data_IF_032495974812
#
_entry.id   IF_032495974812
#
_cell.length_a   1.000
_cell.length_b   1.000
_cell.length_c   1.000
_cell.angle_alpha   90.00
_cell.angle_beta   90.00
_cell.angle_gamma   90.00
#
_symmetry.space_group_name_H-M   'P 1'
#
loop_
_entity.id
_entity.type
_entity.pdbx_description
1 polymer ?
#
# COMPACT_ATOMS: atom_id res chain seq x y z
N UNK A 1 22.66 6.49 -18.53
CA UNK A 1 22.53 5.42 -18.13
C UNK A 1 22.52 5.48 -16.98
N UNK A 2 21.46 4.47 -15.80
CA UNK A 2 21.65 4.77 -14.15
C UNK A 2 22.93 3.57 -13.93
N UNK A 3 23.99 3.90 -12.77
CA UNK A 3 24.43 2.92 -11.72
C UNK A 3 23.97 2.38 -10.57
N UNK A 4 23.40 1.01 -10.66
CA UNK A 4 22.81 0.88 -9.50
C UNK A 4 23.73 -0.16 -8.43
N UNK A 5 24.16 -0.01 -7.55
CA UNK A 5 25.15 -0.59 -6.40
C UNK A 5 23.86 -2.07 -5.93
N UNK A 6 24.58 -2.82 -5.60
CA UNK A 6 23.83 -4.04 -5.34
C UNK A 6 24.54 -4.69 -4.66
N UNK A 7 24.20 -5.44 -3.20
CA UNK A 7 24.72 -6.54 -2.35
C UNK A 7 24.03 -7.28 -2.00
N UNK A 8 24.82 -8.74 -1.91
CA UNK A 8 24.41 -9.82 -2.04
C UNK A 8 23.80 -9.99 -1.12
N UNK A 9 22.72 -10.11 -0.09
CA UNK A 9 22.71 -10.86 1.51
C UNK A 9 23.16 -11.18 2.13
N UNK A 10 23.51 -12.62 1.34
CA UNK A 10 24.34 -13.87 1.66
C UNK A 10 26.25 -13.59 1.93
N UNK A 11 26.12 -13.27 0.71
CA UNK A 11 27.83 -13.72 0.56
C UNK A 11 28.28 -12.01 0.78
N UNK A 12 27.44 -10.74 0.99
CA UNK A 12 28.31 -9.72 1.23
C UNK A 12 28.79 -8.95 0.22
N UNK A 13 28.62 -9.58 -1.17
CA UNK A 13 29.53 -8.93 -2.14
C UNK A 13 28.55 -7.97 -3.21
N UNK A 14 29.57 -6.97 -2.99
CA UNK A 14 28.94 -5.78 -3.62
C UNK A 14 29.34 -5.79 -5.29
N UNK A 15 28.43 -5.26 -6.02
CA UNK A 15 29.06 -5.21 -7.89
C UNK A 15 27.59 -3.92 -8.35
N UNK A 16 28.01 -3.37 -9.32
CA UNK A 16 27.31 -2.29 -9.91
C UNK A 16 26.96 -2.91 -11.55
N UNK A 17 25.62 -2.32 -11.57
CA UNK A 17 25.11 -2.94 -12.69
C UNK A 17 24.29 -1.74 -13.05
N UNK A 18 24.68 -1.35 -14.73
CA UNK A 18 24.45 -0.15 -15.53
C UNK A 18 22.82 -0.57 -15.67
N UNK A 19 21.95 0.49 -16.04
CA UNK A 19 20.44 0.07 -16.53
C UNK A 19 20.38 1.22 -17.05
N UNK A 20 19.34 1.24 -18.65
CA UNK A 20 18.97 2.56 -19.25
C UNK A 20 17.64 2.93 -18.64
N UNK A 21 16.70 1.68 -17.99
CA UNK A 21 16.16 2.36 -16.86
C UNK A 21 15.79 1.43 -15.63
N UNK A 22 15.37 1.84 -14.77
CA UNK A 22 15.32 1.49 -13.22
C UNK A 22 14.04 1.95 -12.67
N UNK A 23 13.07 0.97 -12.10
CA UNK A 23 12.33 1.03 -11.84
C UNK A 23 12.06 0.74 -10.26
N UNK A 24 11.47 1.78 -9.40
CA UNK A 24 11.85 1.33 -7.71
C UNK A 24 10.23 0.92 -7.11
N UNK A 25 10.22 -0.07 -7.41
CA UNK A 25 9.34 -0.26 -6.51
C UNK A 25 9.30 -1.56 -5.05
N UNK A 26 10.00 -0.88 -4.35
CA UNK A 26 10.79 -1.33 -3.03
C UNK A 26 10.05 -1.19 -1.37
N UNK A 27 8.66 -0.93 -2.21
CA UNK A 27 7.70 -0.91 -0.51
C UNK A 27 7.84 0.61 -0.17
N UNK A 28 8.08 0.12 1.08
CA UNK A 28 8.10 1.23 2.32
C UNK A 28 9.96 1.88 1.75
N UNK A 29 10.60 1.11 1.53
CA UNK A 29 11.91 0.92 0.77
C UNK A 29 12.21 1.98 -0.39
N UNK A 30 10.90 2.36 -0.98
CA UNK A 30 11.21 3.16 -2.20
C UNK A 30 11.55 4.75 -2.15
N UNK A 31 11.44 5.13 -1.00
CA UNK A 31 11.57 6.54 -0.60
C UNK A 31 13.01 6.84 -0.34
N UNK A 32 13.63 5.76 0.12
CA UNK A 32 14.98 6.09 0.64
C UNK A 32 15.63 5.70 -0.82
N UNK A 33 15.36 4.83 -1.63
CA UNK A 33 15.69 4.85 -3.18
C UNK A 33 15.94 6.11 -4.02
N UNK A 34 14.52 6.48 -3.69
CA UNK A 34 14.28 7.89 -4.88
C UNK A 34 14.97 9.48 -4.40
N UNK A 35 14.82 9.35 -2.81
CA UNK A 35 16.31 10.16 -2.38
C UNK A 35 17.60 9.95 -2.89
N UNK A 36 18.28 9.17 -2.95
CA UNK A 36 19.39 8.39 -3.41
C UNK A 36 19.52 8.53 -4.89
N UNK A 37 18.19 8.81 -5.23
CA UNK A 37 18.41 9.13 -7.28
C UNK A 37 18.41 10.16 -7.60
N UNK A 38 18.53 11.21 -6.58
CA UNK A 38 18.83 12.99 -6.31
C UNK A 38 17.87 13.10 -8.03
N UNK A 39 17.01 12.85 -8.08
CA UNK A 39 16.47 13.40 -9.26
C UNK A 39 15.30 14.49 -8.62
N UNK A 40 15.46 15.66 -9.12
CA UNK A 40 14.45 16.87 -8.74
C UNK A 40 12.93 16.72 -8.18
N UNK A 41 12.25 15.75 -8.95
CA UNK A 41 11.24 15.31 -8.82
C UNK A 41 10.50 14.36 -7.41
N UNK A 42 11.64 13.85 -6.79
CA UNK A 42 11.85 12.89 -5.78
C UNK A 42 12.32 13.90 -4.67
N UNK A 43 12.11 15.35 -4.67
CA UNK A 43 12.68 15.99 -3.82
C UNK A 43 11.32 16.65 -3.21
N UNK A 44 11.02 16.89 -1.64
CA UNK A 44 10.31 17.01 -0.69
C UNK A 44 8.91 16.12 -0.75
N UNK A 45 9.67 14.52 -0.78
CA UNK A 45 8.54 13.73 -0.35
C UNK A 45 9.45 13.03 1.10
N UNK A 46 8.44 12.64 2.16
CA UNK A 46 8.15 12.52 3.26
C UNK A 46 7.90 11.21 3.05
N UNK A 47 8.12 10.06 4.68
CA UNK A 47 7.38 9.30 5.11
C UNK A 47 6.99 9.01 6.34
N UNK A 48 5.95 8.93 6.94
CA UNK A 48 5.97 8.25 8.24
C UNK A 48 5.11 6.87 8.15
N UNK A 49 6.27 5.67 8.58
CA UNK A 49 5.93 4.79 9.29
C UNK A 49 4.24 4.17 9.73
N UNK A 50 3.27 3.56 9.56
CA UNK A 50 2.17 3.38 10.23
C UNK A 50 2.51 1.42 10.02
N UNK A 51 2.45 1.00 11.48
CA UNK A 51 2.60 -0.43 11.82
C UNK A 51 0.60 -0.66 11.77
N UNK A 52 0.07 -1.74 11.57
CA UNK A 52 -1.28 -2.59 11.65
C UNK A 52 -1.08 -3.64 12.48
N UNK A 53 -1.89 -3.83 13.23
CA UNK A 53 -1.83 -4.63 14.66
C UNK A 53 -3.46 -6.00 14.54
N UNK A 54 -3.18 -6.77 14.46
CA UNK A 54 -4.79 -7.74 14.49
C UNK A 54 -4.50 -8.48 15.59
N UNK A 55 -6.11 -8.54 16.54
CA UNK A 55 -6.16 -10.10 17.02
C UNK A 55 -6.70 -10.94 16.23
N UNK A 56 -6.07 -11.89 16.64
CA UNK A 56 -5.47 -13.57 15.88
C UNK A 56 -6.62 -14.43 16.70
N UNK A 57 -6.82 -15.26 16.13
CA UNK A 57 -8.00 -16.19 17.21
C UNK A 57 -7.46 -17.61 16.33
N UNK A 58 -6.91 -19.04 16.57
CA UNK A 58 -6.48 -19.86 16.39
C UNK A 58 -7.72 -21.18 16.89
N UNK A 59 -8.47 -20.75 17.66
CA UNK A 59 -9.15 -22.00 18.33
C UNK A 59 -10.25 -22.64 17.73
N UNK A 60 -9.74 -23.97 16.73
CA UNK A 60 -10.70 -24.43 15.77
C UNK A 60 -12.37 -24.17 15.64
N UNK A 61 -12.37 -24.80 17.70
CA UNK A 61 -13.91 -24.19 17.65
C UNK A 61 -14.85 -22.99 17.73
N UNK A 62 -14.08 -22.16 17.90
CA UNK A 62 -14.33 -20.24 17.30
C UNK A 62 -14.41 -20.26 15.56
N UNK A 63 -12.97 -20.79 15.31
CA UNK A 63 -12.51 -20.62 13.92
C UNK A 63 -14.01 -21.37 12.74
N UNK A 64 -14.11 -22.64 13.22
CA UNK A 64 -15.15 -23.46 12.69
C UNK A 64 -16.24 -22.63 12.08
N UNK A 65 -16.74 -21.98 12.98
CA UNK A 65 -18.07 -21.32 13.45
C UNK A 65 -18.11 -19.92 12.18
N UNK A 66 -17.08 -19.34 11.62
CA UNK A 66 -17.24 -18.50 11.07
C UNK A 66 -16.17 -18.49 9.81
N UNK A 67 -16.84 -18.15 8.82
CA UNK A 67 -16.78 -18.28 7.35
C UNK A 67 -16.50 -16.96 6.27
N UNK A 68 -17.55 -15.97 6.90
CA UNK A 68 -17.61 -14.47 6.58
C UNK A 68 -16.47 -13.32 6.92
N UNK A 69 -16.33 -12.86 6.00
CA UNK A 69 -15.70 -11.11 6.38
C UNK A 69 -16.95 -9.92 6.79
N UNK A 70 -16.70 -9.76 8.17
CA UNK A 70 -18.00 -9.10 8.86
C UNK A 70 -16.71 -7.61 8.96
N UNK A 71 -18.25 -6.10 8.48
CA UNK A 71 -16.80 -4.81 8.34
C UNK A 71 -18.55 -4.32 9.34
N UNK A 72 -17.68 -3.54 10.71
CA UNK A 72 -18.95 -2.40 11.34
C UNK A 72 -18.43 -1.60 10.70
N UNK A 73 -19.31 -0.27 11.13
CA UNK A 73 -19.29 1.02 10.74
C UNK A 73 -18.53 1.64 11.47
N UNK A 74 -17.94 2.89 10.95
CA UNK A 74 -17.44 3.72 10.85
C UNK A 74 -17.08 4.34 12.66
N UNK A 75 -16.15 4.34 13.65
CA UNK A 75 -16.67 5.07 14.84
C UNK A 75 -16.83 6.38 14.48
N UNK A 76 -17.24 7.39 15.36
CA UNK A 76 -17.54 8.96 15.29
C UNK A 76 -15.80 9.46 15.21
N UNK A 77 -15.35 9.69 14.09
CA UNK A 77 -13.76 10.48 13.83
C UNK A 77 -12.80 9.72 13.52
N UNK A 78 -13.51 7.96 13.33
CA UNK A 78 -12.49 7.11 13.01
C UNK A 78 -11.93 7.52 11.11
N UNK A 79 -10.78 7.56 10.89
CA UNK A 79 -10.54 7.21 9.47
C UNK A 79 -10.99 6.21 8.50
N UNK A 80 -11.62 6.95 7.58
CA UNK A 80 -12.68 5.70 6.72
C UNK A 80 -11.86 4.42 5.97
N UNK A 81 -10.64 4.91 6.30
CA UNK A 81 -9.80 3.46 6.16
C UNK A 81 -9.39 2.87 7.28
N UNK A 82 -9.92 2.71 8.87
CA UNK A 82 -9.30 2.48 9.57
C UNK A 82 -10.74 1.51 10.58
N UNK A 83 -11.30 1.25 9.57
CA UNK A 83 -13.09 0.55 9.75
C UNK A 83 -12.71 -0.95 11.00
N UNK A 84 -12.60 -1.64 12.01
CA UNK A 84 -12.56 -3.07 12.50
C UNK A 84 -13.05 -3.69 11.35
N UNK A 85 -13.30 -4.70 11.18
CA UNK A 85 -13.69 -5.70 10.73
C UNK A 85 -13.31 -7.02 11.68
N UNK A 86 -14.19 -8.28 11.54
CA UNK A 86 -13.68 -9.54 12.44
C UNK A 86 -13.89 -10.30 10.51
N UNK A 87 -12.17 -10.98 10.71
CA UNK A 87 -11.98 -11.83 8.83
C UNK A 87 -12.13 -12.99 9.23
N UNK A 88 -12.36 -14.07 8.69
CA UNK A 88 -11.78 -15.64 8.56
C UNK A 88 -10.84 -15.71 7.06
N UNK A 89 -9.34 -15.88 7.65
CA UNK A 89 -8.62 -16.08 6.62
C UNK A 89 -8.23 -17.44 6.53
N UNK A 90 -7.40 -17.42 5.88
CA UNK A 90 -6.35 -18.80 5.61
C UNK A 90 -5.32 -18.62 5.32
N UNK A 91 -4.67 -19.12 6.13
CA UNK A 91 -3.12 -18.90 6.05
C UNK A 91 -2.11 -20.09 5.79
N UNK A 92 -1.77 -20.30 4.53
CA UNK A 92 -0.92 -21.34 4.17
C UNK A 92 -2.69 -22.62 4.45
N UNK A 93 -2.42 -23.56 5.07
CA UNK A 93 -3.50 -24.90 5.53
C UNK A 93 -4.10 -24.13 6.64
N UNK A 94 -4.22 -23.46 7.52
CA UNK A 94 -4.41 -22.98 8.51
C UNK A 94 -5.55 -22.39 8.92
N UNK A 95 -6.58 -22.10 8.92
CA UNK A 95 -7.79 -21.29 9.45
C UNK A 95 -7.93 -20.46 10.70
N UNK A 96 -7.88 -19.29 10.51
CA UNK A 96 -7.65 -18.08 11.55
C UNK A 96 -8.68 -16.91 11.52
N UNK A 97 -9.21 -16.36 12.66
CA UNK A 97 -10.07 -14.95 12.42
C UNK A 97 -8.52 -13.85 13.11
N UNK A 98 -9.28 -12.96 12.20
CA UNK A 98 -8.39 -11.50 12.33
C UNK A 98 -9.57 -10.39 13.22
N UNK A 99 -9.22 -9.72 14.16
CA UNK A 99 -9.87 -8.63 14.09
C UNK A 99 -8.59 -7.05 14.65
N UNK A 100 -9.03 -6.07 14.06
CA UNK A 100 -9.01 -4.93 13.85
C UNK A 100 -8.66 -4.61 12.07
N UNK A 101 -8.35 -3.54 11.82
CA UNK A 101 -6.73 -2.93 12.50
C UNK A 101 -6.73 -2.16 13.94
N UNK A 102 -5.81 -2.46 14.51
CA UNK A 102 -5.17 -1.61 15.80
C UNK A 102 -4.36 -0.82 15.33
N UNK A 103 -4.03 0.43 14.98
CA UNK A 103 -2.79 1.08 15.42
C UNK A 103 -1.30 0.79 16.13
N UNK A 104 -0.20 0.36 15.55
CA UNK A 104 1.12 -0.12 15.74
C UNK A 104 2.23 1.20 15.75
N UNK A 105 2.91 0.90 16.74
CA UNK A 105 4.03 1.93 16.31
C UNK A 105 5.47 1.32 15.80
N UNK A 106 6.13 1.84 14.82
CA UNK A 106 7.18 1.14 14.23
C UNK A 106 8.05 2.62 13.70
N UNK A 107 9.32 2.93 13.73
CA UNK A 107 10.20 3.43 13.17
C UNK A 107 10.69 2.77 11.97
N UNK A 108 10.40 1.75 11.69
CA UNK A 108 10.89 0.90 10.23
C UNK A 108 10.07 1.33 9.15
N UNK A 109 10.73 0.96 7.86
CA UNK A 109 9.56 1.09 6.63
C UNK A 109 9.50 -0.05 6.25
N UNK A 110 10.36 -1.15 6.47
CA UNK A 110 10.15 -2.38 5.82
C UNK A 110 9.70 -3.72 7.05
N UNK A 111 8.96 -4.77 6.73
CA UNK A 111 8.71 -5.48 7.86
C UNK A 111 10.23 -6.41 8.74
N UNK A 112 10.87 -6.35 8.07
CA UNK A 112 12.64 -6.42 8.21
C UNK A 112 13.70 -5.56 7.89
N UNK A 113 13.24 -4.02 8.12
CA UNK A 113 13.90 -3.24 8.54
C UNK A 113 14.66 -2.59 9.57
N UNK A 114 15.33 -1.14 9.52
CA UNK A 114 15.87 -0.45 10.32
C UNK A 114 14.70 0.12 11.46
N UNK A 115 15.02 0.10 12.43
CA UNK A 115 14.89 1.26 12.97
C UNK A 115 15.12 2.34 13.01
N UNK A 116 16.21 2.93 12.13
CA UNK A 116 16.91 4.41 11.59
C UNK A 116 16.36 4.48 10.86
N UNK A 117 15.55 3.25 10.13
CA UNK A 117 14.74 4.19 8.53
C UNK A 117 13.71 5.45 8.69
N UNK A 118 12.96 5.58 9.30
CA UNK A 118 12.47 6.99 9.76
C UNK A 118 13.38 8.06 9.84
N UNK A 119 14.65 7.99 11.17
CA UNK A 119 15.30 9.70 11.13
C UNK A 119 16.00 9.63 9.83
N UNK A 120 16.52 8.31 9.22
CA UNK A 120 17.00 8.37 8.36
C UNK A 120 16.72 9.14 7.01
N UNK A 121 15.08 8.76 6.78
CA UNK A 121 14.83 9.68 5.88
C UNK A 121 14.29 10.71 5.83
N UNK A 122 14.68 11.48 7.17
CA UNK A 122 14.31 12.96 7.27
C UNK A 122 15.39 14.15 6.74
N UNK A 123 15.22 15.10 5.97
CA UNK A 123 16.01 15.35 5.32
C UNK A 123 15.65 16.61 5.07
N UNK A 124 16.67 18.08 4.73
CA UNK A 124 16.22 19.32 4.84
C UNK A 124 14.91 19.75 3.99
N UNK A 125 14.84 19.23 2.63
CA UNK A 125 13.97 18.81 1.89
C UNK A 125 12.12 18.84 2.08
N UNK A 126 12.94 17.54 3.35
CA UNK A 126 11.14 16.97 3.64
C UNK A 126 10.54 17.34 4.64
N UNK A 127 11.59 17.94 5.46
CA UNK A 127 11.14 18.08 7.53
C UNK A 127 9.84 19.07 7.82
N UNK A 128 10.31 20.33 7.04
CA UNK A 128 9.16 21.35 6.62
C UNK A 128 7.52 20.42 5.98
N UNK A 129 7.38 19.90 5.21
CA UNK A 129 6.13 19.18 4.82
C UNK A 129 5.80 18.03 5.71
N UNK A 130 6.52 17.36 6.56
CA UNK A 130 6.38 16.27 7.37
C UNK A 130 5.55 16.87 8.99
N UNK A 131 6.46 18.30 9.06
CA UNK A 131 5.50 19.19 10.20
C UNK A 131 4.40 19.50 9.81
N UNK A 132 3.68 20.22 9.00
CA UNK A 132 2.90 20.61 8.20
C UNK A 132 2.09 19.80 8.16
N UNK A 133 2.01 18.58 7.19
CA UNK A 133 1.33 17.21 7.10
C UNK A 133 0.70 16.57 8.44
N UNK A 134 1.76 16.67 9.42
CA UNK A 134 1.41 16.36 11.16
C UNK A 134 0.21 17.09 12.12
N UNK A 135 0.71 18.49 11.52
CA UNK A 135 -0.28 19.72 12.19
C UNK A 135 -1.99 19.65 11.13
N UNK A 136 -1.66 19.39 10.07
CA UNK A 136 -2.95 19.41 9.57
C UNK A 136 -3.43 18.45 9.68
N UNK A 137 -2.88 17.13 9.85
CA UNK A 137 -3.85 15.98 10.59
C UNK A 137 -3.98 15.61 11.60
N UNK A 138 -4.01 16.77 12.59
CA UNK A 138 -4.11 16.20 14.02
C UNK A 138 -5.17 15.31 14.43
N UNK A 139 -6.55 15.31 14.03
CA UNK A 139 -7.30 14.16 14.54
C UNK A 139 -6.78 12.67 14.41
N UNK A 140 -6.45 12.70 12.85
CA UNK A 140 -5.78 11.27 12.60
C UNK A 140 -4.68 10.82 13.33
N UNK A 141 -3.81 11.84 14.12
CA UNK A 141 -2.48 11.25 14.67
C UNK A 141 -2.93 11.44 16.15
N UNK A 142 -3.96 11.89 16.55
CA UNK A 142 -4.66 11.85 18.04
C UNK A 142 -5.14 10.57 18.11
N UNK A 143 -5.88 10.06 16.54
CA UNK A 143 -6.50 8.85 16.81
C UNK A 143 -5.81 7.54 17.04
N UNK A 144 -4.26 7.87 15.69
CA UNK A 144 -3.13 6.99 16.29
C UNK A 144 -2.73 6.77 17.55
N UNK A 145 -2.41 7.95 17.90
CA UNK A 145 -1.64 7.89 19.70
C UNK A 145 -2.84 7.07 20.38
N UNK A 146 -4.22 7.38 20.66
CA UNK A 146 -5.10 6.71 21.33
C UNK A 146 -5.37 5.03 21.34
N UNK A 147 -5.01 4.59 19.36
CA UNK A 147 -5.31 2.98 19.51
C UNK A 147 -3.76 2.85 20.05
N UNK A 148 -2.67 2.90 19.45
CA UNK A 148 -1.62 2.48 19.93
C UNK A 148 -1.44 2.33 21.85
N UNK A 149 -2.07 3.43 22.37
CA UNK A 149 -2.20 3.45 24.17
C UNK A 149 -3.32 2.11 24.25
N UNK A 150 -4.36 1.70 23.34
CA UNK A 150 -5.33 0.72 24.16
C UNK A 150 -4.56 -0.43 25.01
N UNK A 151 -5.03 -0.87 25.85
CA UNK A 151 -4.65 -2.20 26.34
C UNK A 151 -5.22 -3.43 26.18
N UNK A 152 -4.92 -5.05 26.44
CA UNK A 152 -5.07 -6.13 25.54
C UNK A 152 -6.75 -6.07 26.16
N UNK A 153 -7.35 -5.68 27.11
CA UNK A 153 -8.90 -5.74 28.04
C UNK A 153 -9.57 -4.95 26.65
N UNK A 154 -9.16 -3.26 26.47
CA UNK A 154 -9.81 -2.43 25.67
C UNK A 154 -10.09 -3.06 24.07
N UNK A 155 -8.68 -3.90 23.59
CA UNK A 155 -8.99 -4.15 22.52
C UNK A 155 -9.97 -5.43 22.48
N UNK A 156 -9.76 -6.07 23.35
CA UNK A 156 -10.94 -7.29 23.72
C UNK A 156 -12.62 -6.42 23.57
N UNK A 157 -13.01 -5.37 24.42
CA UNK A 157 -13.96 -5.09 24.05
C UNK A 157 -14.21 -4.73 23.01
N UNK A 158 -13.53 -4.11 22.28
CA UNK A 158 -13.82 -3.52 20.81
C UNK A 158 -14.38 -5.03 20.14
N UNK A 159 -13.64 -5.86 20.38
CA UNK A 159 -14.13 -7.14 19.27
C UNK A 159 -15.40 -7.52 19.92
N UNK A 160 -15.60 -7.98 21.42
CA UNK A 160 -16.74 -8.24 22.23
C UNK A 160 -18.10 -7.17 21.31
N UNK A 161 -17.85 -5.68 20.83
CA UNK A 161 -19.11 -5.26 19.77
C UNK A 161 -19.12 -6.31 18.32
N UNK A 162 -18.48 -7.03 18.28
CA UNK A 162 -18.48 -8.05 17.01
C UNK A 162 -18.83 -9.17 17.25
N UNK A 163 -18.24 -9.99 18.33
CA UNK A 163 -18.14 -11.10 18.84
C UNK A 163 -18.16 -11.23 20.45
N UNK A 164 -19.29 -11.06 21.03
CA UNK A 164 -19.54 -10.84 22.32
C UNK A 164 -19.23 -11.82 23.37
N UNK A 165 -18.72 -13.00 23.22
CA UNK A 165 -18.43 -14.53 23.58
C UNK A 165 -16.70 -13.95 23.44
N UNK A 166 -16.39 -13.59 22.93
CA UNK A 166 -14.71 -13.42 23.06
C UNK A 166 -14.04 -13.65 23.86
N UNK A 167 -13.04 -14.73 24.37
CA UNK A 167 -12.52 -14.28 25.48
C UNK A 167 -10.85 -13.92 25.84
N UNK A 168 -10.39 -13.58 26.67
CA UNK A 168 -8.69 -12.27 25.78
C UNK A 168 -7.67 -13.85 25.64
N UNK A 169 -8.07 -15.04 26.54
CA UNK A 169 -6.98 -16.05 26.05
C UNK A 169 -7.36 -16.79 24.92
N UNK A 170 -8.14 -16.61 23.85
CA UNK A 170 -8.32 -17.14 22.40
C UNK A 170 -8.00 -16.12 21.38
N UNK A 171 -7.47 -15.01 21.59
CA UNK A 171 -7.08 -14.05 21.01
C UNK A 171 -5.09 -13.36 21.75
N UNK A 172 -5.05 -13.46 20.28
CA UNK A 172 -3.08 -12.87 20.61
C UNK A 172 -3.40 -11.79 19.55
N UNK A 173 -2.43 -10.33 20.30
CA UNK A 173 -1.98 -9.55 19.25
C UNK A 173 -0.66 -9.73 18.28
N UNK A 174 -1.35 -9.63 17.09
CA UNK A 174 -0.05 -9.79 16.56
C UNK A 174 0.33 -8.81 15.12
N UNK A 175 1.75 -8.15 14.90
CA UNK A 175 2.15 -7.48 13.87
C UNK A 175 1.51 -7.83 12.60
N UNK A 176 0.75 -7.47 11.85
CA UNK A 176 0.56 -8.15 10.53
C UNK A 176 1.14 -7.11 9.52
N UNK A 177 1.43 -5.72 9.08
CA UNK A 177 1.92 -4.97 8.12
C UNK A 177 2.78 -4.01 8.45
N UNK A 178 3.61 -3.74 7.81
CA UNK A 178 4.64 -2.08 7.84
C UNK A 178 4.01 -1.54 6.74
N UNK A 179 3.31 -0.41 6.74
CA UNK A 179 3.20 0.36 5.73
C UNK A 179 3.81 2.00 5.77
N UNK A 180 4.29 2.85 4.35
CA UNK A 180 5.04 3.92 4.87
C UNK A 180 4.08 4.91 4.55
N UNK A 181 3.21 6.02 5.10
CA UNK A 181 2.22 7.20 4.38
C UNK A 181 2.98 8.13 4.08
N UNK A 182 2.97 8.17 2.61
CA UNK A 182 3.57 9.13 1.88
C UNK A 182 3.00 10.63 2.34
N UNK A 183 4.34 11.67 3.01
CA UNK A 183 3.95 12.93 2.56
C UNK A 183 4.56 13.77 1.46
N UNK A 184 4.03 14.54 0.94
CA UNK A 184 3.87 15.24 -0.26
C UNK A 184 3.99 16.76 0.05
N UNK A 185 5.40 17.37 -0.49
CA UNK A 185 4.88 18.69 -0.51
C UNK A 185 4.44 19.49 -1.71
N UNK A 186 3.64 19.94 -1.44
CA UNK A 186 2.40 20.67 -2.25
C UNK A 186 3.29 22.23 -2.01
N UNK A 187 3.53 22.76 -3.50
CA UNK A 187 3.32 24.26 -3.35
C UNK A 187 2.41 25.45 -2.61
N UNK A 188 0.78 24.90 -2.40
CA UNK A 188 0.31 25.81 -1.84
C UNK A 188 -0.26 25.46 -0.24
N UNK A 189 -0.35 23.89 -0.50
CA UNK A 189 -0.66 23.53 1.07
C UNK A 189 0.43 22.93 1.77
N UNK A 190 1.63 23.29 1.13
CA UNK A 190 2.83 22.36 2.20
C UNK A 190 2.27 21.17 2.00
N UNK A 191 2.93 20.07 3.10
CA UNK A 191 3.10 18.74 3.58
C UNK A 191 1.84 18.33 3.35
N UNK A 192 1.55 17.55 2.47
CA UNK A 192 -0.05 16.97 2.36
C UNK A 192 0.12 15.15 2.68
N UNK A 193 -0.77 14.36 2.98
CA UNK A 193 -0.81 13.07 3.44
C UNK A 193 -1.15 12.30 1.68
N UNK A 194 -0.60 11.50 1.21
CA UNK A 194 -0.57 10.63 0.15
C UNK A 194 -1.49 9.48 0.38
N UNK A 195 -2.46 9.38 0.79
CA UNK A 195 -3.05 8.22 0.96
C UNK A 195 -3.35 7.04 -0.34
N UNK A 196 -3.19 7.02 -1.60
CA UNK A 196 -2.88 6.64 -2.57
C UNK A 196 -1.86 5.84 -3.23
N UNK A 197 -1.17 5.11 -4.52
CA UNK A 197 -0.23 5.20 -4.90
C UNK A 197 0.47 6.35 -5.90
N UNK A 198 1.36 7.43 -5.21
CA UNK A 198 2.00 7.98 -6.13
C UNK A 198 3.42 7.59 -6.96
N UNK A 199 3.15 7.88 -8.38
CA UNK A 199 4.02 7.39 -9.32
C UNK A 199 4.82 8.38 -9.62
N UNK A 200 6.19 8.60 -8.97
CA UNK A 200 7.07 9.25 -9.52
C UNK A 200 7.77 9.10 -10.72
N UNK A 201 8.88 9.90 -11.51
CA UNK A 201 9.22 9.72 -12.62
C UNK A 201 10.19 10.86 -13.07
N UNK A 202 11.49 10.78 -13.24
CA UNK A 202 12.60 11.36 -14.36
C UNK A 202 11.66 12.20 -14.98
N UNK A 203 11.97 13.02 -15.40
CA UNK A 203 11.72 14.61 -16.29
C UNK A 203 11.97 13.62 -17.95
N UNK A 204 13.62 12.93 -17.76
CA UNK A 204 14.03 11.93 -18.65
C UNK A 204 13.29 11.10 -19.21
N UNK A 205 12.15 10.32 -18.13
CA UNK A 205 11.65 8.76 -18.08
C UNK A 205 12.54 7.65 -17.98
N UNK A 206 13.56 7.92 -17.55
CA UNK A 206 14.78 7.09 -17.55
C UNK A 206 14.40 6.33 -15.96
N UNK A 207 13.91 6.84 -14.97
CA UNK A 207 13.77 6.37 -13.82
C UNK A 207 11.93 6.57 -13.24
N UNK A 208 11.03 5.45 -12.57
CA UNK A 208 10.29 5.50 -11.93
C UNK A 208 9.95 4.80 -10.71
N UNK A 209 9.65 5.68 -10.03
CA UNK A 209 9.52 5.00 -8.95
C UNK A 209 7.95 4.87 -7.92
N UNK A 210 7.16 3.76 -7.45
CA UNK A 210 6.36 3.55 -6.71
C UNK A 210 6.24 4.31 -5.45
N UNK A 211 5.46 5.11 -4.45
CA UNK A 211 5.53 5.58 -3.20
C UNK A 211 4.41 5.10 -2.78
N UNK A 212 3.75 4.71 -1.34
CA UNK A 212 2.20 4.76 -0.81
C UNK A 212 2.04 3.61 -0.34
N UNK A 213 0.56 3.73 -0.86
CA UNK A 213 -0.66 2.34 -0.71
C UNK A 213 0.02 1.44 -2.19
N UNK A 214 0.27 0.20 -1.67
CA UNK A 214 0.62 -1.11 -2.25
C UNK A 214 -0.45 -1.07 -3.54
N UNK A 215 -0.64 -1.05 -4.53
CA UNK A 215 -1.34 -1.18 -5.72
C UNK A 215 -2.20 -2.65 -5.27
N UNK A 216 -3.68 -2.14 -5.37
CA UNK A 216 -4.11 -3.77 -4.97
C UNK A 216 -4.51 -4.21 -6.36
N UNK A 217 -4.86 -5.88 -7.20
CA UNK A 217 -5.29 -5.90 -8.29
C UNK A 217 -6.05 -4.97 -8.57
N UNK A 218 -6.89 -4.41 -8.62
CA UNK A 218 -7.90 -3.42 -8.66
C UNK A 218 -7.29 -2.20 -9.54
N UNK A 219 -5.76 -1.81 -9.35
CA UNK A 219 -5.03 -0.47 -9.80
C UNK A 219 -3.69 -0.54 -10.19
N UNK A 220 -3.32 -1.82 -9.66
CA UNK A 220 -2.18 -2.53 -10.00
C UNK A 220 -2.06 -1.46 -11.75
N UNK A 221 -2.97 -2.39 -12.43
CA UNK A 221 -2.82 -2.26 -14.25
C UNK A 221 -2.55 -0.99 -14.58
N UNK A 222 -3.49 0.00 -13.93
CA UNK A 222 -3.99 1.17 -14.51
C UNK A 222 -2.53 2.13 -13.71
N UNK A 223 -1.71 1.77 -12.78
CA UNK A 223 -0.36 2.18 -12.29
C UNK A 223 0.68 1.82 -13.12
N UNK A 224 0.95 0.75 -13.81
CA UNK A 224 1.52 0.48 -14.40
C UNK A 224 1.58 0.98 -15.85
N UNK A 225 -0.08 0.97 -16.25
CA UNK A 225 0.02 2.29 -17.89
C UNK A 225 0.36 3.27 -17.64
N UNK A 226 -0.01 4.10 -16.59
CA UNK A 226 0.96 5.56 -16.14
C UNK A 226 2.31 5.18 -16.05
N UNK A 227 2.71 4.53 -15.99
CA UNK A 227 4.38 4.54 -15.51
C UNK A 227 4.63 4.25 -17.39
N UNK A 228 4.30 3.45 -18.00
CA UNK A 228 4.64 3.08 -19.15
C UNK A 228 4.48 4.68 -20.34
N UNK A 229 3.42 5.36 -19.69
CA UNK A 229 3.00 6.54 -20.65
C UNK A 229 3.70 7.56 -20.47
N UNK A 230 4.37 8.04 -19.17
CA UNK A 230 5.71 8.31 -18.51
C UNK A 230 6.57 8.16 -18.99
N UNK A 231 7.42 7.52 -19.06
CA UNK A 231 8.58 6.61 -19.15
C UNK A 231 8.79 6.11 -20.59
N UNK A 232 8.13 5.94 -21.83
CA UNK A 232 7.75 5.20 -22.71
C UNK A 232 6.98 5.66 -23.73
N UNK A 233 6.30 6.80 -23.94
CA UNK A 233 5.31 7.56 -24.58
C UNK A 233 5.80 7.01 -25.87
N UNK A 234 7.40 7.35 -26.69
CA UNK A 234 7.63 7.35 -28.11
C UNK A 234 6.76 5.32 -28.15
N UNK A 235 7.77 4.19 -27.38
CA UNK A 235 6.80 3.15 -27.64
C UNK A 235 5.44 2.96 -27.20
N UNK A 236 5.02 3.27 -26.17
CA UNK A 236 3.49 3.60 -26.08
C UNK A 236 2.19 4.14 -27.19
N UNK A 237 3.09 5.01 -28.14
CA UNK A 237 2.45 5.81 -29.40
C UNK A 237 3.27 4.41 -30.74
N UNK A 238 3.44 3.63 -30.66
CA UNK A 238 4.43 2.68 -31.50
C UNK A 238 3.20 1.54 -31.94
N UNK A 239 2.61 1.53 -32.96
CA UNK A 239 2.08 0.57 -33.34
C UNK A 239 1.91 -0.64 -32.95
N UNK A 240 3.11 -1.18 -32.60
CA UNK A 240 3.53 -2.65 -32.06
C UNK A 240 3.11 -2.57 -30.18
N UNK A 241 3.52 -1.62 -29.33
CA UNK A 241 2.54 -1.67 -28.72
C UNK A 241 1.31 -1.88 -28.28
N UNK A 242 0.62 -0.25 -29.31
CA UNK A 242 -0.77 -0.33 -29.23
C UNK A 242 -1.11 -1.52 -29.59
N UNK A 243 -0.70 -2.54 -30.40
CA UNK A 243 -2.10 -3.51 -30.77
C UNK A 243 -1.42 -4.56 -29.58
N UNK A 244 -0.37 -4.77 -29.13
CA UNK A 244 -0.17 -5.78 -28.06
C UNK A 244 -0.71 -5.24 -26.44
N UNK A 245 -0.82 -3.62 -26.11
CA UNK A 245 -1.95 -3.41 -25.08
C UNK A 245 -3.47 -3.83 -25.39
N UNK A 246 -3.83 -3.86 -26.52
CA UNK A 246 -4.72 -3.89 -27.41
C UNK A 246 -5.24 -5.53 -26.54
N UNK A 247 -4.24 -6.53 -27.33
CA UNK A 247 -4.52 -7.55 -27.11
C UNK A 247 -4.78 -8.28 -25.46
N UNK A 248 -4.09 -7.41 -24.75
CA UNK A 248 -3.90 -7.89 -23.34
C UNK A 248 -5.12 -6.79 -22.70
N UNK A 249 -5.86 -5.83 -22.94
CA UNK A 249 -6.57 -5.31 -22.43
C UNK A 249 -7.37 -4.45 -23.81
N UNK A 250 -8.21 -5.29 -24.24
CA UNK A 250 -9.32 -5.07 -25.18
C UNK A 250 -10.26 -3.73 -25.39
N UNK A 251 -10.59 -3.39 -23.71
CA UNK A 251 -11.00 -1.68 -23.72
C UNK A 251 -9.67 -0.75 -23.68
N UNK A 252 -8.77 -0.69 -24.00
CA UNK A 252 -7.60 0.07 -23.68
C UNK A 252 -7.57 1.04 -24.73
N UNK A 253 -7.88 2.38 -24.27
CA UNK A 253 -8.14 3.92 -24.87
C UNK A 253 -9.58 3.97 -24.58
N UNK A 254 -10.57 3.08 -24.18
CA UNK A 254 -11.86 3.31 -24.47
C UNK A 254 -12.80 3.49 -22.96
N UNK A 255 -13.46 4.07 -22.40
CA UNK A 255 -14.55 4.46 -21.15
C UNK A 255 -15.40 2.89 -21.14
N UNK A 256 -14.88 2.26 -20.43
CA UNK A 256 -16.22 0.79 -20.06
C UNK A 256 -17.79 1.78 -20.15
N UNK A 257 -17.56 2.78 -18.80
CA UNK A 257 -18.89 3.50 -18.04
C UNK A 257 -19.85 4.12 -19.58
N UNK A 258 -18.84 4.21 -20.43
CA UNK A 258 -19.77 5.09 -21.82
C UNK A 258 -20.13 4.05 -23.10
N UNK A 259 -19.73 2.78 -22.70
CA UNK A 259 -19.97 1.83 -23.92
C UNK A 259 -20.46 0.52 -23.35
N UNK A 260 -22.05 -0.14 -23.27
CA UNK A 260 -22.14 -0.75 -22.38
C UNK A 260 -22.02 -1.76 -23.41
N UNK A 261 -21.84 -1.96 -24.83
CA UNK A 261 -21.14 -3.32 -25.15
C UNK A 261 -20.39 -4.08 -25.28
N UNK A 262 -19.32 -2.92 -25.22
CA UNK A 262 -18.05 -3.07 -24.83
C UNK A 262 -17.41 -3.34 -23.33
N UNK A 263 -18.56 -2.95 -22.25
CA UNK A 263 -18.51 -4.02 -21.01
C UNK A 263 -18.67 -4.93 -21.06
N UNK A 264 -20.34 -5.75 -21.66
CA UNK A 264 -20.56 -6.75 -21.38
C UNK A 264 -19.56 -7.91 -22.76
N UNK A 265 -19.49 -7.31 -23.48
CA UNK A 265 -18.21 -8.01 -24.44
C UNK A 265 -17.29 -8.53 -23.32
N UNK A 266 -16.02 -7.66 -22.73
CA UNK A 266 -15.16 -8.08 -21.61
C UNK A 266 -15.76 -8.24 -20.61
N UNK A 267 -16.99 -8.15 -20.19
CA UNK A 267 -17.18 -8.91 -18.73
C UNK A 267 -17.49 -10.42 -19.52
N UNK A 268 -18.11 -10.90 -20.53
CA UNK A 268 -18.24 -12.17 -20.79
C UNK A 268 -16.49 -12.88 -21.64
N UNK A 269 -15.90 -12.32 -21.86
CA UNK A 269 -15.18 -13.03 -22.23
C UNK A 269 -13.86 -12.76 -21.00
N UNK A 270 -13.94 -12.15 -20.00
CA UNK A 270 -13.31 -12.19 -19.20
C UNK A 270 -13.70 -13.58 -18.05
N UNK A 271 -14.97 -13.77 -18.09
CA UNK A 271 -15.86 -15.02 -17.18
C UNK A 271 -15.56 -15.84 -18.03
N UNK A 272 -15.30 -16.38 -19.37
CA UNK A 272 -15.10 -17.29 -19.40
C UNK A 272 -13.10 -17.53 -19.25
N UNK A 273 -12.70 -16.57 -19.63
CA UNK A 273 -11.50 -17.16 -19.20
C UNK A 273 -11.08 -17.62 -17.84
N UNK A 274 -11.44 -16.82 -16.66
CA UNK A 274 -11.71 -17.02 -15.24
C UNK A 274 -12.41 -18.27 -14.82
N UNK A 275 -13.23 -18.65 -15.83
CA UNK A 275 -14.32 -19.95 -15.84
C UNK A 275 -15.40 -19.34 -14.61
N UNK A 276 -15.85 -18.02 -14.35
CA UNK A 276 -16.60 -17.75 -13.84
C UNK A 276 -18.16 -18.02 -14.42
N UNK A 277 -18.79 -18.43 -13.71
CA UNK A 277 -20.49 -19.18 -14.22
C UNK A 277 -20.86 -17.76 -13.62
N UNK A 278 -22.15 -17.14 -14.71
CA UNK A 278 -23.39 -16.21 -14.14
C UNK A 278 -22.63 -14.79 -13.49
N UNK A 279 -21.76 -13.81 -14.56
CA UNK A 279 -21.16 -12.61 -13.78
C UNK A 279 -21.92 -11.67 -15.33
#
# INVERSE_FOLDING_TARGET
FWTVKVEDMKTGDRQKLKARFVFIGAGGGALELLDKSDIPEGKGYGGFPVSGQWLVCRNPDIVARHYAKVYGTAGIGAPPMSVPHLDARRIGEERALFFGPFAGFSTKFLKHGSYLDLPSSITFDNVLPMISAGIKNLPLTKYLIDQIRLTPEQRLESLQEYYPNAKLEDWNLEVAGQRVQVIKDDPEEGGVLEFGTEVISSSDGSLAALLGASPGASTAVSIMLDVLHRCFPAQVASPEWQRKLREMIPSYGQKLSENEELCQKVRSWTSGVLGLQNV
#
